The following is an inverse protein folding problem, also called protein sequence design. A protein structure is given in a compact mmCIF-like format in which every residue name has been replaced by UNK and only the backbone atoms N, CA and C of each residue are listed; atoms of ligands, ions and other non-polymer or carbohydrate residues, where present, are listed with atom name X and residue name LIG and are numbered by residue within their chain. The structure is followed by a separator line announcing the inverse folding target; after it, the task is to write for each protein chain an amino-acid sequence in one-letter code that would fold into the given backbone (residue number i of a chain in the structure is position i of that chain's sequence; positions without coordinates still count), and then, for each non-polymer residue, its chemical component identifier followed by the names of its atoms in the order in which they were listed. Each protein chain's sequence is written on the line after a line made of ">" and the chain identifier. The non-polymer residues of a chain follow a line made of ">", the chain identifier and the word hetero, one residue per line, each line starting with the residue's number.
data_IF_884024118191
#
_entry.id   IF_884024118191
#
_cell.length_a   1.000
_cell.length_b   1.000
_cell.length_c   1.000
_cell.angle_alpha   90.00
_cell.angle_beta   90.00
_cell.angle_gamma   90.00
#
_symmetry.space_group_name_H-M   'P 1'
#
loop_
_entity.id
_entity.type
_entity.pdbx_description
1 polymer ?
#
# COMPACT_ATOMS: atom_id res chain seq x y z
N UNK A 1 20.70 30.57 -2.36
CA UNK A 1 21.01 29.02 -1.46
C UNK A 1 22.08 28.19 -1.84
N UNK A 2 22.65 28.18 -0.53
CA UNK A 2 23.74 27.06 -0.69
C UNK A 2 23.60 25.36 -0.93
N UNK A 3 24.28 24.89 -2.00
CA UNK A 3 24.16 23.39 -1.74
C UNK A 3 24.63 22.79 -0.70
N UNK A 4 23.96 21.83 -0.32
CA UNK A 4 25.06 21.06 0.63
C UNK A 4 24.99 19.54 0.16
N UNK A 5 26.49 19.02 0.96
CA UNK A 5 27.01 17.75 0.03
C UNK A 5 26.96 16.55 1.27
N UNK A 6 26.23 15.45 1.24
CA UNK A 6 26.09 14.45 1.85
C UNK A 6 26.96 13.17 1.57
N UNK A 7 27.93 13.09 2.12
CA UNK A 7 29.06 11.80 2.36
C UNK A 7 28.96 10.78 3.00
N UNK A 8 28.65 9.93 2.88
CA UNK A 8 28.38 8.34 4.02
C UNK A 8 29.52 6.95 3.30
N UNK A 9 30.06 6.38 4.52
CA UNK A 9 31.14 5.70 3.99
C UNK A 9 29.88 4.02 3.83
N UNK A 10 30.30 2.96 3.04
CA UNK A 10 29.65 1.91 2.61
C UNK A 10 30.77 1.13 1.86
N UNK A 11 30.31 -0.47 2.44
CA UNK A 11 31.05 -1.47 1.66
C UNK A 11 31.23 -1.17 0.33
N UNK A 12 32.19 -1.46 -0.47
CA UNK A 12 31.91 -1.62 -2.17
C UNK A 12 30.74 -2.27 -2.33
N UNK A 13 30.46 -3.88 -2.06
CA UNK A 13 29.67 -4.48 -2.42
C UNK A 13 28.33 -3.93 -2.18
N UNK A 14 28.22 -2.95 -1.61
CA UNK A 14 27.12 -2.46 -1.07
C UNK A 14 26.35 -1.66 -1.92
N UNK A 15 27.40 -0.51 -1.96
CA UNK A 15 27.38 0.26 -3.28
C UNK A 15 26.88 -0.02 -4.36
N UNK A 16 27.76 -0.98 -4.62
CA UNK A 16 27.75 -1.79 -6.27
C UNK A 16 25.55 -2.12 -6.44
N UNK A 17 25.84 -2.78 -5.61
CA UNK A 17 24.63 -3.33 -5.15
C UNK A 17 23.35 -2.17 -5.04
N UNK A 18 23.48 -1.60 -4.15
CA UNK A 18 22.21 -0.40 -4.24
C UNK A 18 22.25 0.32 -5.70
N UNK A 19 23.46 0.85 -6.18
CA UNK A 19 23.25 1.15 -7.52
C UNK A 19 23.15 0.83 -8.71
N UNK A 20 22.92 -0.52 -8.51
CA UNK A 20 21.72 -1.52 -9.61
C UNK A 20 20.45 -1.39 -9.44
N UNK A 21 19.71 -1.07 -8.04
CA UNK A 21 18.52 -1.30 -7.79
C UNK A 21 18.10 0.29 -8.44
N UNK A 22 18.61 1.69 -8.28
CA UNK A 22 18.61 2.58 -8.37
C UNK A 22 18.36 2.82 -9.66
N UNK A 23 19.73 2.64 -10.37
CA UNK A 23 19.87 2.56 -12.09
C UNK A 23 18.31 1.87 -12.55
N UNK A 24 17.40 0.50 -12.09
CA UNK A 24 16.80 -0.27 -12.73
C UNK A 24 15.57 0.78 -12.14
N UNK A 25 15.29 1.56 -11.22
CA UNK A 25 14.33 2.61 -10.76
C UNK A 25 14.18 4.11 -11.16
N UNK A 26 15.70 4.16 -12.31
CA UNK A 26 15.55 5.35 -13.25
C UNK A 26 16.07 6.26 -11.59
N UNK A 27 16.99 5.96 -10.97
CA UNK A 27 17.08 6.99 -9.98
C UNK A 27 18.71 6.96 -9.94
N UNK A 28 19.36 8.47 -9.59
CA UNK A 28 20.48 8.42 -8.82
C UNK A 28 20.71 8.20 -7.59
N UNK A 29 22.02 8.54 -6.89
CA UNK A 29 21.86 8.10 -5.51
C UNK A 29 21.72 9.75 -4.31
N UNK A 30 21.82 10.50 -5.00
CA UNK A 30 21.89 12.10 -4.80
C UNK A 30 20.21 11.68 -4.82
N UNK A 31 19.22 12.06 -5.61
CA UNK A 31 17.69 11.67 -6.15
C UNK A 31 17.58 10.87 -4.35
N UNK A 32 17.69 9.38 -4.48
CA UNK A 32 17.37 8.32 -3.75
C UNK A 32 17.17 9.53 -2.35
N UNK A 33 18.58 9.73 -2.10
CA UNK A 33 19.14 10.64 -0.55
C UNK A 33 18.37 11.49 -0.21
N UNK A 34 17.72 12.62 -1.12
CA UNK A 34 16.74 13.80 -1.06
C UNK A 34 15.49 12.93 -1.16
N UNK A 35 15.18 12.32 -1.75
CA UNK A 35 13.27 11.88 -1.60
C UNK A 35 13.48 10.76 -0.03
N UNK A 36 14.45 10.51 0.17
CA UNK A 36 14.94 9.78 1.50
C UNK A 36 14.39 10.99 2.73
N UNK A 37 15.47 12.10 3.03
CA UNK A 37 14.95 13.13 2.91
C UNK A 37 13.50 13.88 3.29
N UNK A 38 12.96 13.87 2.14
CA UNK A 38 11.52 14.34 2.19
C UNK A 38 10.57 13.61 3.02
N UNK A 39 10.99 12.19 3.01
CA UNK A 39 9.73 11.48 3.82
C UNK A 39 10.36 11.58 5.32
N UNK A 40 11.75 11.24 5.55
CA UNK A 40 11.64 11.58 6.97
C UNK A 40 11.23 12.91 7.58
N UNK A 41 10.99 14.44 7.38
CA UNK A 41 10.60 15.40 7.15
C UNK A 41 9.11 14.81 6.95
N UNK A 42 8.31 13.91 6.15
CA UNK A 42 6.83 13.91 6.21
C UNK A 42 6.14 13.42 7.11
N UNK A 43 6.82 12.17 6.96
CA UNK A 43 6.63 11.74 8.60
C UNK A 43 7.03 11.95 9.84
N UNK A 44 7.97 12.70 10.03
CA UNK A 44 8.64 13.06 11.53
C UNK A 44 9.11 12.21 11.84
N UNK A 45 9.85 10.98 11.52
CA UNK A 45 10.51 9.98 12.43
C UNK A 45 11.43 9.20 11.20
N UNK A 46 12.10 8.20 11.87
CA UNK A 46 12.92 7.45 11.23
C UNK A 46 12.45 6.03 10.78
N UNK A 47 11.35 5.18 11.66
CA UNK A 47 11.31 4.10 11.31
C UNK A 47 11.48 3.20 10.31
N UNK A 48 10.80 3.76 9.20
CA UNK A 48 11.32 2.92 7.74
C UNK A 48 12.25 2.77 7.84
N UNK A 49 13.81 3.23 8.15
CA UNK A 49 14.85 3.24 8.35
C UNK A 49 15.65 2.36 9.13
N UNK A 50 14.82 2.41 10.26
CA UNK A 50 15.25 1.31 11.37
C UNK A 50 14.50 0.63 11.38
N UNK A 51 13.37 -0.21 11.20
CA UNK A 51 12.66 -1.37 11.35
C UNK A 51 12.01 -1.33 12.83
N UNK A 52 12.57 0.05 13.41
CA UNK A 52 11.70 0.11 14.79
C UNK A 52 10.14 1.19 14.53
N UNK A 53 9.56 0.55 14.78
CA UNK A 53 8.23 1.41 14.51
C UNK A 53 7.98 1.51 16.18
N UNK A 54 7.83 3.10 16.39
CA UNK A 54 7.74 3.25 17.71
C UNK A 54 6.56 2.57 18.39
N UNK A 55 6.84 2.15 19.43
CA UNK A 55 5.67 1.59 20.46
C UNK A 55 4.12 2.51 20.27
N UNK A 56 3.21 2.17 19.51
CA UNK A 56 1.92 2.85 19.40
C UNK A 56 1.83 3.28 21.16
N UNK A 57 1.29 4.49 20.89
CA UNK A 57 1.10 5.02 22.44
C UNK A 57 -0.46 4.38 22.40
N UNK A 58 -0.76 3.39 23.33
CA UNK A 58 -2.27 2.59 23.72
C UNK A 58 -2.66 3.69 23.70
N UNK A 59 -2.61 4.67 24.42
CA UNK A 59 -3.47 5.88 25.06
C UNK A 59 -3.85 6.47 24.26
N UNK A 60 -3.31 6.86 23.26
CA UNK A 60 -3.86 7.64 22.07
C UNK A 60 -4.36 7.17 21.14
N UNK A 61 -4.79 5.54 21.02
CA UNK A 61 -5.82 4.63 20.62
C UNK A 61 -6.76 4.69 21.56
N UNK A 62 -6.57 4.33 22.36
CA UNK A 62 -8.14 4.07 23.28
C UNK A 62 -8.44 5.65 23.63
N UNK A 63 -7.89 7.29 23.67
CA UNK A 63 -8.60 8.16 23.18
C UNK A 63 -9.18 8.27 21.80
N UNK A 64 -8.87 7.76 20.77
CA UNK A 64 -9.28 7.57 19.52
C UNK A 64 -10.84 6.65 19.28
N UNK A 65 -10.86 5.70 20.03
CA UNK A 65 -11.83 4.91 20.27
C UNK A 65 -13.04 5.60 20.56
N UNK A 66 -12.66 7.12 21.79
CA UNK A 66 -13.75 7.23 22.68
C UNK A 66 -14.16 8.17 22.05
N UNK A 67 -13.33 8.98 21.20
CA UNK A 67 -13.72 9.79 20.16
C UNK A 67 -14.90 9.47 19.34
N UNK A 68 -14.22 8.15 18.35
CA UNK A 68 -15.26 7.61 17.66
C UNK A 68 -16.73 7.66 18.09
N UNK A 69 -16.80 6.49 19.15
CA UNK A 69 -17.59 6.74 20.19
C UNK A 69 -18.94 7.81 20.19
N UNK A 70 -18.26 8.56 20.81
CA UNK A 70 -18.64 10.13 20.68
C UNK A 70 -19.58 11.01 19.81
N UNK A 71 -18.70 10.10 18.68
CA UNK A 71 -19.89 10.72 17.03
C UNK A 71 -21.26 10.11 16.71
N UNK A 72 -21.24 8.70 17.65
CA UNK A 72 -22.21 7.66 17.40
C UNK A 72 -23.67 8.20 18.06
N UNK A 73 -23.89 9.36 18.52
CA UNK A 73 -25.16 9.55 19.63
C UNK A 73 -26.41 9.11 18.40
N UNK A 74 -27.11 8.52 19.11
CA UNK A 74 -28.26 8.03 18.31
C UNK A 74 -29.29 9.38 18.06
N UNK A 75 -29.48 9.22 16.52
CA UNK A 75 -30.58 10.51 15.84
C UNK A 75 -31.78 10.07 16.35
N UNK A 76 -32.43 10.08 18.38
CA UNK A 76 -33.45 10.16 18.52
C UNK A 76 -34.40 11.21 18.36
N UNK A 77 -35.06 11.52 16.85
CA UNK A 77 -35.92 12.02 16.73
C UNK A 77 -36.65 11.55 15.63
N UNK A 78 -38.08 11.37 16.09
CA UNK A 78 -39.31 10.78 15.59
C UNK A 78 -39.59 11.34 14.36
N UNK A 79 -39.69 10.38 13.34
CA UNK A 79 -41.20 10.73 12.31
C UNK A 79 -42.05 9.71 11.98
N UNK A 80 -42.42 9.38 12.82
CA UNK A 80 -43.50 7.98 12.21
C UNK A 80 -44.71 8.83 11.71
N UNK A 81 -44.62 9.14 10.27
CA UNK A 81 -45.61 8.84 9.54
C UNK A 81 -45.64 8.96 8.25
N UNK A 82 -45.78 8.30 7.72
CA UNK A 82 -46.07 7.74 6.37
C UNK A 82 -46.62 6.80 5.63
N UNK A 83 -47.76 6.56 5.91
CA UNK A 83 -48.54 5.81 5.13
C UNK A 83 -47.99 4.42 4.01
N UNK A 84 -48.24 3.30 4.28
CA UNK A 84 -49.30 2.40 3.56
C UNK A 84 -49.25 3.28 1.67
N UNK A 85 -48.44 2.72 1.06
CA UNK A 85 -48.28 1.88 -0.42
C UNK A 85 -47.81 1.47 -0.82
N UNK A 86 -47.67 -0.12 -1.10
CA UNK A 86 -47.45 -1.37 -2.17
C UNK A 86 -48.60 -1.89 -2.44
N UNK A 87 -48.90 -2.39 -3.81
CA UNK A 87 -47.79 -3.04 -4.65
C UNK A 87 -47.63 -2.52 -5.97
N UNK A 88 -46.80 -2.41 -7.02
CA UNK A 88 -46.92 -3.47 -8.43
C UNK A 88 -46.13 -2.57 -9.36
N UNK A 89 -45.18 -3.00 -9.95
CA UNK A 89 -44.82 -3.47 -11.34
C UNK A 89 -43.03 -4.06 -11.08
N UNK A 90 -43.57 -5.63 -11.34
CA UNK A 90 -42.59 -6.36 -12.32
C UNK A 90 -41.81 -5.52 -13.46
N UNK A 91 -40.33 -5.60 -13.10
CA UNK A 91 -39.41 -5.49 -14.33
C UNK A 91 -38.78 -6.79 -13.88
N UNK A 92 -38.75 -7.46 -14.75
CA UNK A 92 -38.35 -8.26 -15.57
C UNK A 92 -36.38 -7.93 -16.06
N UNK A 93 -35.47 -8.54 -15.54
CA UNK A 93 -34.28 -7.85 -15.60
C UNK A 93 -33.54 -8.73 -15.78
N UNK A 94 -33.46 -9.22 -17.02
CA UNK A 94 -32.21 -10.50 -17.22
C UNK A 94 -30.68 -10.19 -17.35
N UNK A 95 -29.80 -10.35 -16.15
CA UNK A 95 -29.02 -10.28 -16.52
C UNK A 95 -28.26 -11.65 -17.35
N UNK A 96 -27.97 -10.72 -19.06
CA UNK A 96 -27.25 -11.50 -19.20
C UNK A 96 -25.39 -12.18 -19.12
N UNK A 97 -25.66 -13.32 -19.32
CA UNK A 97 -24.23 -13.91 -18.64
C UNK A 97 -23.08 -12.88 -19.66
N UNK A 98 -22.04 -11.88 -19.34
CA UNK A 98 -20.87 -11.83 -19.99
C UNK A 98 -20.05 -12.91 -19.95
N UNK A 99 -19.64 -12.99 -21.02
CA UNK A 99 -18.40 -14.05 -21.29
C UNK A 99 -16.95 -14.14 -20.73
N UNK A 100 -16.62 -15.01 -19.81
CA UNK A 100 -15.25 -14.02 -18.98
C UNK A 100 -14.14 -15.30 -20.10
N UNK A 101 -13.05 -14.18 -20.87
CA UNK A 101 -12.46 -15.07 -21.31
C UNK A 101 -11.55 -16.00 -20.51
N UNK A 102 -11.38 -17.28 -21.29
CA UNK A 102 -10.96 -18.77 -20.98
C UNK A 102 -9.28 -18.67 -20.97
N UNK A 103 -8.77 -17.52 -20.76
CA UNK A 103 -7.75 -18.16 -20.91
C UNK A 103 -6.95 -16.64 -19.56
N UNK A 104 -7.04 -17.72 -18.11
CA UNK A 104 -6.01 -17.52 -17.26
C UNK A 104 -4.98 -18.01 -17.53
N UNK A 105 -3.40 -17.60 -16.90
CA UNK A 105 -2.33 -18.15 -17.45
C UNK A 105 -2.10 -19.45 -16.92
N UNK A 106 -1.43 -20.38 -18.01
CA UNK A 106 -1.13 -21.51 -18.17
C UNK A 106 -0.17 -21.72 -16.68
N UNK A 107 -0.48 -21.77 -15.74
CA UNK A 107 0.26 -21.89 -14.22
C UNK A 107 1.19 -23.80 -14.84
N UNK A 108 1.06 -24.36 -15.81
CA UNK A 108 1.92 -25.75 -15.75
C UNK A 108 2.96 -25.22 -16.85
N UNK A 109 3.10 -24.05 -17.59
CA UNK A 109 3.48 -23.08 -18.53
C UNK A 109 5.10 -22.72 -16.88
N UNK A 110 4.49 -21.92 -16.71
CA UNK A 110 4.93 -20.90 -15.43
C UNK A 110 6.01 -22.41 -14.74
N UNK A 111 5.70 -23.34 -13.91
CA UNK A 111 6.37 -24.40 -13.46
C UNK A 111 7.25 -24.61 -13.92
N UNK A 112 7.49 -25.39 -15.57
CA UNK A 112 8.01 -25.70 -16.26
C UNK A 112 9.41 -24.99 -16.51
N UNK A 113 9.00 -23.68 -16.73
CA UNK A 113 10.09 -22.43 -16.58
C UNK A 113 11.52 -22.95 -15.85
N UNK A 114 10.25 -22.37 -14.21
CA UNK A 114 11.31 -22.48 -12.83
C UNK A 114 12.04 -23.59 -12.98
N UNK A 115 11.91 -24.83 -13.74
CA UNK A 115 12.71 -26.08 -13.66
C UNK A 115 14.01 -25.84 -13.95
N UNK A 116 14.08 -25.25 -15.21
CA UNK A 116 15.21 -25.32 -16.00
C UNK A 116 16.14 -24.42 -15.56
N UNK A 117 15.84 -22.97 -14.73
CA UNK A 117 17.43 -22.32 -14.15
C UNK A 117 17.68 -22.91 -12.77
N UNK A 118 18.30 -24.51 -12.99
CA UNK A 118 19.43 -24.77 -11.94
C UNK A 118 19.92 -25.86 -12.24
N UNK A 119 20.43 -25.63 -13.58
CA UNK A 119 21.68 -26.31 -13.94
C UNK A 119 23.06 -25.74 -14.88
N UNK A 120 23.97 -24.96 -14.04
CA UNK A 120 24.83 -24.23 -14.81
C UNK A 120 25.95 -23.71 -13.96
N UNK A 121 26.60 -24.54 -12.93
CA UNK A 121 27.96 -23.85 -12.51
C UNK A 121 28.65 -25.25 -12.35
N UNK A 122 29.17 -25.18 -13.33
CA UNK A 122 30.90 -25.40 -13.56
C UNK A 122 31.88 -25.25 -14.64
#
# INVERSE_FOLDING_TARGET
>A
MGEAMVTGRMAPGKKRRGGLVLQREGLTASQAINRMYDKLIENGDASFLTGIVAAEDEAAWDNAVEFVDSLSEPVSGGTSDIADEAPSALVDGAFEHGDLPADGPDLAAIARAARFSSRGVI
#
